data_IF_841436481600
#
_entry.id   IF_841436481600
#
_cell.length_a   1.000
_cell.length_b   1.000
_cell.length_c   1.000
_cell.angle_alpha   90.00
_cell.angle_beta   90.00
_cell.angle_gamma   90.00
#
_symmetry.space_group_name_H-M   'P 1'
#
loop_
_entity.id
_entity.type
_entity.pdbx_description
1 polymer ?
#
# COMPACT_ATOMS: atom_id res chain seq x y z
N UNK A 1 -8.47 -20.00 11.17
CA UNK A 1 -7.46 -19.05 11.29
C UNK A 1 -5.96 -20.26 11.31
N UNK A 2 -4.61 -19.84 10.36
CA UNK A 2 -3.47 -20.66 10.52
C UNK A 2 -2.88 -20.13 11.53
N UNK A 3 -2.21 -20.57 12.23
CA UNK A 3 -1.08 -20.30 13.18
C UNK A 3 0.19 -19.74 12.76
N UNK A 4 0.41 -18.67 12.28
CA UNK A 4 1.09 -18.33 11.74
C UNK A 4 2.37 -17.25 12.41
N UNK A 5 3.24 -17.78 12.27
CA UNK A 5 4.78 -16.83 13.57
C UNK A 5 5.31 -15.81 12.66
N UNK A 6 5.04 -14.57 12.87
CA UNK A 6 5.94 -13.69 12.15
C UNK A 6 6.86 -12.69 12.18
N UNK A 7 7.89 -12.14 11.65
CA UNK A 7 9.14 -11.84 11.99
C UNK A 7 8.77 -10.51 10.80
N UNK A 8 9.17 -9.39 11.73
CA UNK A 8 9.12 -7.90 11.24
C UNK A 8 10.49 -7.21 10.90
N UNK A 9 10.17 -6.64 10.11
CA UNK A 9 11.74 -5.44 10.04
C UNK A 9 11.23 -4.23 9.49
N UNK A 10 11.80 -3.09 9.24
CA UNK A 10 11.43 -1.83 8.49
C UNK A 10 12.72 -1.32 8.07
N UNK A 11 12.95 -1.34 6.54
CA UNK A 11 14.13 -0.11 5.76
C UNK A 11 13.80 1.16 6.41
N UNK A 12 12.65 1.55 6.48
CA UNK A 12 12.35 3.29 7.23
C UNK A 12 12.69 3.94 8.77
N UNK A 13 13.34 4.80 9.03
CA UNK A 13 13.46 5.05 10.51
C UNK A 13 12.11 5.48 10.70
N UNK A 14 11.33 6.00 10.35
CA UNK A 14 9.42 5.90 10.23
C UNK A 14 8.95 4.52 10.18
N UNK A 15 9.60 4.06 9.81
CA UNK A 15 8.27 2.95 9.91
C UNK A 15 8.20 1.92 10.82
N UNK A 16 9.60 2.41 12.22
CA UNK A 16 9.47 2.02 13.38
C UNK A 16 7.83 1.66 14.28
N UNK A 17 7.78 2.89 14.30
CA UNK A 17 6.74 3.43 15.23
C UNK A 17 5.41 2.64 14.23
N UNK A 18 5.27 3.04 13.36
CA UNK A 18 3.95 2.00 12.57
C UNK A 18 4.26 0.15 12.52
N UNK A 19 5.25 -0.18 12.71
CA UNK A 19 5.23 -1.50 12.80
C UNK A 19 4.88 -1.62 14.15
N UNK A 20 5.74 -1.20 15.38
CA UNK A 20 5.33 -1.43 16.82
C UNK A 20 3.82 -1.26 17.01
N UNK A 21 2.83 -0.34 16.21
CA UNK A 21 1.45 -0.23 16.63
C UNK A 21 0.92 -0.96 15.72
N UNK A 22 0.82 -1.66 14.73
CA UNK A 22 -0.05 -2.74 14.12
C UNK A 22 0.15 -3.99 14.62
N UNK A 23 1.66 -4.18 15.02
CA UNK A 23 2.17 -5.69 15.41
C UNK A 23 1.94 -5.46 16.42
N UNK A 24 1.72 -4.68 17.88
CA UNK A 24 1.00 -4.80 19.15
C UNK A 24 -0.51 -4.92 18.85
N UNK A 25 -1.23 -3.94 18.20
CA UNK A 25 -2.76 -4.04 18.02
C UNK A 25 -3.29 -5.72 17.84
N UNK A 26 -2.52 -6.11 16.50
CA UNK A 26 -2.93 -7.68 15.81
C UNK A 26 -2.31 -8.21 16.91
N UNK A 27 -1.37 -8.74 18.13
CA UNK A 27 -0.89 -9.10 18.30
C UNK A 27 -1.78 -9.62 20.08
N UNK A 28 -2.53 -8.12 20.24
CA UNK A 28 -3.00 -8.23 20.92
C UNK A 28 -4.88 -8.74 21.12
N UNK A 29 -5.30 -8.66 19.38
CA UNK A 29 -6.23 -9.14 19.08
C UNK A 29 -6.32 -10.50 18.91
N UNK A 30 -5.07 -11.06 18.39
CA UNK A 30 -4.92 -12.61 18.26
C UNK A 30 -4.38 -13.35 19.22
N UNK A 31 -4.10 -12.91 21.09
CA UNK A 31 -3.65 -13.09 22.19
C UNK A 31 -1.63 -13.93 21.66
N UNK A 32 -1.14 -12.94 21.13
CA UNK A 32 0.00 -13.59 20.16
C UNK A 32 0.77 -12.94 21.29
N UNK A 33 2.29 -13.65 21.80
CA UNK A 33 3.38 -13.29 22.93
C UNK A 33 4.41 -13.12 21.86
N UNK A 34 4.73 -12.05 22.45
CA UNK A 34 6.25 -11.41 22.07
C UNK A 34 7.26 -12.63 22.08
N UNK A 35 7.95 -12.76 20.90
CA UNK A 35 9.51 -13.66 21.09
C UNK A 35 9.15 -15.18 20.83
N UNK A 36 7.63 -16.09 20.72
CA UNK A 36 7.09 -17.05 20.66
C UNK A 36 6.33 -16.94 19.22
N UNK A 37 5.43 -15.65 18.77
CA UNK A 37 4.75 -15.90 17.98
C UNK A 37 5.14 -14.70 16.67
N UNK A 38 5.31 -13.33 17.03
CA UNK A 38 6.10 -12.54 16.79
C UNK A 38 7.15 -11.88 17.41
N UNK A 39 8.09 -11.63 16.37
CA UNK A 39 9.33 -10.63 16.95
C UNK A 39 9.35 -9.77 15.59
N UNK A 40 9.89 -8.23 16.34
CA UNK A 40 10.10 -7.19 15.62
C UNK A 40 11.78 -6.60 15.31
N UNK A 41 12.32 -7.20 14.44
CA UNK A 41 14.16 -6.43 14.28
C UNK A 41 14.42 -5.80 14.27
N UNK A 42 13.33 -4.62 13.97
CA UNK A 42 13.67 -3.30 14.20
C UNK A 42 14.18 -2.53 12.55
N UNK A 43 14.76 -1.39 12.69
CA UNK A 43 15.43 -0.59 11.39
C UNK A 43 16.79 -0.99 11.09
N UNK A 44 16.89 -1.54 9.82
CA UNK A 44 18.09 -1.39 9.30
C UNK A 44 18.36 -0.08 8.30
N UNK A 45 19.18 0.78 7.64
CA UNK A 45 18.94 1.77 7.24
C UNK A 45 19.68 1.17 5.60
N UNK A 46 20.80 -0.10 5.87
CA UNK A 46 21.44 -0.73 4.90
C UNK A 46 20.38 -1.93 4.07
N UNK A 47 19.33 -1.25 3.56
CA UNK A 47 18.22 -1.80 2.90
C UNK A 47 18.74 -2.77 1.85
N UNK A 48 19.54 -2.71 1.29
CA UNK A 48 20.35 -3.64 0.24
C UNK A 48 21.30 -4.98 0.85
N UNK A 49 22.27 -4.46 1.44
CA UNK A 49 23.48 -5.49 2.63
C UNK A 49 21.83 -6.47 3.26
N UNK A 50 20.69 -5.66 3.71
CA UNK A 50 19.74 -6.45 4.81
C UNK A 50 19.23 -7.58 4.04
N UNK A 51 18.73 -7.64 2.63
CA UNK A 51 18.17 -8.12 1.57
C UNK A 51 18.86 -8.95 1.34
N UNK A 52 20.29 -9.34 1.14
CA UNK A 52 21.03 -10.11 0.49
C UNK A 52 21.34 -10.91 1.89
N UNK A 53 21.65 -10.36 3.02
CA UNK A 53 22.49 -11.05 4.29
C UNK A 53 21.48 -12.22 5.06
N UNK A 54 19.81 -11.39 5.16
CA UNK A 54 18.62 -12.65 5.40
C UNK A 54 18.63 -13.31 4.47
N UNK A 55 19.56 -13.55 3.35
CA UNK A 55 19.19 -15.14 2.90
C UNK A 55 20.37 -16.04 3.05
N UNK A 56 21.24 -15.04 4.14
CA UNK A 56 22.28 -15.81 4.53
C UNK A 56 22.53 -16.68 6.15
N UNK A 57 21.85 -15.02 7.09
CA UNK A 57 21.22 -15.56 8.42
C UNK A 57 20.82 -14.31 8.77
N UNK A 58 19.88 -14.51 9.57
CA UNK A 58 18.79 -13.84 10.10
C UNK A 58 19.59 -13.21 11.61
N UNK A 59 20.20 -14.00 12.30
CA UNK A 59 20.35 -13.14 13.03
C UNK A 59 22.11 -12.89 13.40
N UNK A 60 23.17 -12.66 12.16
CA UNK A 60 23.90 -11.98 11.74
C UNK A 60 23.76 -10.92 11.08
N UNK A 61 22.26 -10.59 10.55
CA UNK A 61 22.30 -9.72 10.21
C UNK A 61 21.28 -8.44 11.22
N UNK A 62 20.83 -9.19 12.64
CA UNK A 62 20.28 -8.63 13.09
C UNK A 62 20.60 -9.34 14.34
N UNK A 63 21.65 -8.89 15.21
CA UNK A 63 22.27 -9.63 16.33
C UNK A 63 21.43 -9.25 17.30
N UNK A 64 20.54 -8.14 17.26
CA UNK A 64 19.24 -7.96 18.10
C UNK A 64 18.58 -7.25 17.68
N UNK A 65 17.14 -7.65 18.51
CA UNK A 65 15.69 -7.14 18.00
C UNK A 65 15.53 -5.54 18.23
N UNK A 66 14.60 -5.45 17.86
CA UNK A 66 13.92 -3.94 18.69
C UNK A 66 14.11 -3.16 19.83
N UNK A 67 13.62 -3.91 20.73
CA UNK A 67 13.83 -3.98 22.08
C UNK A 67 14.97 -4.75 22.62
N UNK A 68 16.34 -4.76 21.65
CA UNK A 68 17.42 -4.82 22.39
C UNK A 68 17.41 -6.43 23.19
N UNK A 69 17.17 -7.24 22.83
CA UNK A 69 16.89 -8.49 23.00
C UNK A 69 18.08 -9.40 22.24
N UNK A 70 18.81 -10.52 22.14
CA UNK A 70 20.01 -11.40 21.54
C UNK A 70 18.51 -12.20 20.89
N UNK A 71 19.05 -11.71 19.33
CA UNK A 71 18.56 -12.82 18.47
C UNK A 71 18.29 -14.44 18.49
N UNK A 72 19.56 -14.58 19.14
CA UNK A 72 20.09 -16.16 19.31
C UNK A 72 19.40 -16.39 20.83
N UNK A 73 18.23 -15.40 21.46
CA UNK A 73 17.50 -15.81 22.79
C UNK A 73 16.31 -15.90 22.43
N UNK A 74 16.35 -15.35 21.21
CA UNK A 74 14.73 -15.40 21.02
C UNK A 74 14.27 -16.92 20.45
N UNK A 75 13.14 -17.29 21.24
CA UNK A 75 12.73 -18.76 20.51
C UNK A 75 11.78 -19.23 19.46
N UNK A 76 11.75 -17.81 18.24
CA UNK A 76 10.38 -18.05 17.08
C UNK A 76 11.85 -18.06 16.48
N UNK A 77 13.21 -17.78 16.74
CA UNK A 77 14.67 -17.72 16.20
C UNK A 77 14.98 -18.67 16.20
N UNK A 78 15.23 -19.90 16.85
CA UNK A 78 15.79 -20.91 16.98
C UNK A 78 15.76 -21.95 15.37
N UNK A 79 14.55 -21.67 14.83
CA UNK A 79 14.11 -23.02 13.75
C UNK A 79 13.82 -21.78 12.64
N UNK A 80 14.51 -20.50 12.28
CA UNK A 80 14.59 -19.97 11.45
C UNK A 80 15.82 -18.78 11.64
N UNK A 81 16.25 -19.12 10.82
CA UNK A 81 17.73 -18.21 10.48
C UNK A 81 17.88 -18.12 8.83
N UNK A 82 17.04 -18.38 7.89
CA UNK A 82 17.11 -17.39 6.74
C UNK A 82 16.01 -17.36 6.04
N UNK A 83 16.15 -17.43 4.76
CA UNK A 83 14.38 -17.50 4.15
C UNK A 83 14.31 -19.12 3.54
N UNK A 84 14.90 -19.89 3.36
CA UNK A 84 14.83 -20.94 3.15
C UNK A 84 14.03 -21.47 4.35
N UNK A 85 13.77 -20.90 5.49
CA UNK A 85 13.04 -21.59 6.42
C UNK A 85 11.88 -20.42 6.65
N UNK A 86 11.76 -19.38 5.54
CA UNK A 86 10.57 -18.45 5.52
C UNK A 86 9.25 -19.05 4.38
N UNK A 87 7.78 -19.27 4.72
CA UNK A 87 7.32 -19.91 3.97
C UNK A 87 6.86 -18.66 2.59
N UNK A 88 7.12 -17.70 3.59
CA UNK A 88 6.44 -16.31 2.88
C UNK A 88 6.81 -14.76 3.08
N UNK A 89 6.99 -13.94 2.36
CA UNK A 89 7.74 -12.55 2.47
C UNK A 89 7.08 -11.82 2.18
N UNK A 90 6.24 -10.95 2.88
CA UNK A 90 5.47 -10.05 2.77
C UNK A 90 6.11 -8.28 2.92
N UNK A 91 5.88 -7.74 1.99
CA UNK A 91 6.35 -6.27 1.28
C UNK A 91 5.27 -5.47 1.45
N UNK A 92 5.43 -4.12 2.35
CA UNK A 92 4.37 -3.45 1.82
C UNK A 92 5.26 -1.62 2.04
N UNK A 93 5.35 -1.07 1.19
CA UNK A 93 5.81 -0.12 0.51
C UNK A 93 5.41 0.74 -0.65
N UNK A 94 6.02 2.10 0.13
CA UNK A 94 5.93 3.25 -1.29
C UNK A 94 6.51 3.40 -2.41
N UNK A 95 7.24 2.45 -2.30
CA UNK A 95 8.72 2.84 -2.92
C UNK A 95 8.91 1.43 -3.76
N UNK A 96 10.05 1.71 -4.73
CA UNK A 96 11.02 0.58 -5.23
C UNK A 96 11.14 -0.42 -4.55
N UNK A 97 11.27 -0.41 -3.67
CA UNK A 97 11.87 -1.57 -2.28
C UNK A 97 11.20 -2.66 -2.97
N UNK A 98 9.94 -2.50 -3.34
CA UNK A 98 9.25 -4.19 -3.77
C UNK A 98 9.96 -4.67 -4.39
N UNK A 99 9.98 -4.03 -5.75
CA UNK A 99 10.98 -4.32 -6.84
C UNK A 99 12.17 -4.70 -6.41
N UNK A 100 13.02 -4.47 -5.61
CA UNK A 100 14.33 -4.77 -5.14
C UNK A 100 14.29 -6.28 -3.99
N UNK A 101 13.25 -6.25 -3.10
CA UNK A 101 12.68 -7.71 -2.58
C UNK A 101 12.73 -8.50 -3.54
N UNK A 102 11.66 -8.55 -4.64
CA UNK A 102 11.31 -9.42 -5.69
C UNK A 102 12.52 -9.33 -6.85
N UNK A 103 13.40 -8.87 -6.77
CA UNK A 103 14.89 -9.13 -7.85
C UNK A 103 16.10 -9.39 -6.73
N UNK A 104 16.11 -9.41 -5.44
CA UNK A 104 17.36 -10.16 -4.50
C UNK A 104 17.06 -10.82 -3.43
N UNK A 105 15.74 -10.86 -2.96
CA UNK A 105 15.09 -12.54 -2.01
C UNK A 105 14.59 -13.36 -3.39
N UNK A 106 13.59 -12.82 -3.73
CA UNK A 106 12.79 -13.53 -5.10
C UNK A 106 13.88 -14.18 -6.02
N UNK A 107 14.69 -13.42 -6.96
CA UNK A 107 15.74 -13.87 -7.86
C UNK A 107 16.79 -14.74 -7.27
N UNK A 108 17.37 -14.03 -5.92
CA UNK A 108 18.88 -15.11 -5.64
C UNK A 108 18.27 -16.01 -4.35
N UNK A 109 17.01 -15.58 -3.91
CA UNK A 109 16.61 -16.71 -2.77
C UNK A 109 16.02 -17.61 -2.93
N UNK A 110 14.81 -17.71 -4.21
CA UNK A 110 13.73 -18.15 -4.55
C UNK A 110 12.92 -17.90 -3.55
N UNK A 111 12.82 -17.01 -2.87
CA UNK A 111 11.77 -16.61 -1.93
C UNK A 111 10.05 -16.18 -2.59
N UNK A 112 9.40 -16.33 -2.18
CA UNK A 112 7.99 -16.15 -2.19
C UNK A 112 7.71 -14.76 -1.70
N UNK A 113 7.16 -14.02 -2.66
CA UNK A 113 7.26 -12.81 -2.19
C UNK A 113 5.79 -12.02 -3.02
N UNK A 114 4.91 -11.68 -1.63
CA UNK A 114 4.11 -10.75 -2.02
C UNK A 114 3.99 -9.22 -1.31
N UNK A 115 3.58 -8.42 -2.44
CA UNK A 115 3.51 -6.94 -2.16
C UNK A 115 2.80 -5.95 -1.81
N UNK A 116 2.13 -5.36 -0.63
CA UNK A 116 1.51 -3.89 -0.68
C UNK A 116 1.91 -2.64 -1.14
N UNK A 117 1.43 -2.14 -2.24
CA UNK A 117 2.04 -0.76 -2.71
C UNK A 117 1.18 -0.02 -2.91
N UNK A 118 1.51 1.64 -3.50
CA UNK A 118 0.67 2.41 -3.73
C UNK A 118 -0.14 2.29 -4.94
N UNK A 119 -1.31 2.80 -5.26
CA UNK A 119 -1.57 2.59 -6.71
C UNK A 119 -0.53 2.89 -7.54
N UNK A 120 0.38 4.12 -7.62
CA UNK A 120 1.55 4.06 -9.11
C UNK A 120 2.71 3.11 -8.73
N UNK A 121 2.71 2.71 -7.16
CA UNK A 121 3.63 1.43 -7.71
C UNK A 121 2.90 0.01 -7.81
N UNK A 122 1.96 -0.28 -8.03
CA UNK A 122 1.12 -1.15 -8.41
C UNK A 122 1.19 -1.64 -9.29
N UNK A 123 1.39 -0.55 -10.40
CA UNK A 123 1.44 -0.58 -12.17
C UNK A 123 3.34 -0.83 -12.44
N UNK A 124 4.02 -0.65 -11.45
CA UNK A 124 5.88 -1.18 -11.35
C UNK A 124 5.47 -2.24 -10.93
N UNK A 125 4.79 -2.87 -10.32
CA UNK A 125 5.22 -5.00 -9.89
C UNK A 125 4.26 -5.19 -10.88
N UNK A 126 3.69 -4.96 -11.22
CA UNK A 126 2.18 -5.89 -12.48
C UNK A 126 3.45 -6.36 -13.56
N UNK A 127 4.27 -6.30 -13.74
CA UNK A 127 5.18 -6.95 -15.07
C UNK A 127 5.99 -8.26 -14.11
N UNK A 128 6.24 -7.66 -12.94
CA UNK A 128 6.98 -9.20 -12.19
C UNK A 128 5.57 -10.24 -11.32
N UNK A 129 4.79 -9.90 -11.77
CA UNK A 129 3.44 -10.57 -10.68
C UNK A 129 2.57 -11.37 -12.23
N UNK A 130 3.20 -10.88 -13.71
CA UNK A 130 2.66 -11.68 -14.82
C UNK A 130 3.75 -12.84 -15.48
N UNK A 131 5.24 -12.65 -14.82
CA UNK A 131 6.05 -13.44 -15.00
C UNK A 131 6.04 -14.42 -13.66
N UNK A 132 5.28 -15.09 -12.87
CA UNK A 132 5.07 -15.26 -11.30
C UNK A 132 6.61 -14.68 -10.70
N UNK A 133 7.24 -13.58 -11.08
CA UNK A 133 7.95 -13.78 -9.80
C UNK A 133 7.70 -12.78 -8.58
N UNK A 134 6.50 -12.56 -8.79
CA UNK A 134 5.81 -11.58 -7.68
C UNK A 134 4.36 -12.77 -7.28
N UNK A 135 3.89 -13.34 -6.63
CA UNK A 135 2.78 -14.37 -6.12
C UNK A 135 1.82 -13.76 -5.97
N UNK A 136 1.79 -12.29 -5.80
CA UNK A 136 0.13 -11.72 -5.62
C UNK A 136 1.05 -10.29 -5.04
N UNK A 137 -0.04 -9.13 -5.15
CA UNK A 137 0.29 -7.45 -4.75
C UNK A 137 -0.91 -6.48 -4.30
N UNK A 138 -1.19 -6.01 -3.26
CA UNK A 138 -2.14 -5.33 -3.18
C UNK A 138 -2.05 -3.82 -3.53
N UNK A 139 -3.06 -3.90 -4.56
CA UNK A 139 -2.63 -2.30 -5.49
C UNK A 139 -3.38 -0.80 -4.67
N UNK A 140 -3.02 -0.14 -4.02
CA UNK A 140 -3.50 1.00 -3.49
C UNK A 140 -4.68 0.74 -2.65
N UNK A 141 -5.07 1.57 -2.16
CA UNK A 141 -6.72 1.53 -1.45
C UNK A 141 -7.69 0.81 -2.14
N UNK A 142 -7.85 0.71 -3.13
CA UNK A 142 -8.33 -0.37 -3.96
C UNK A 142 -8.16 -1.53 -3.69
N UNK A 143 -6.83 -2.38 -3.80
CA UNK A 143 -6.69 -3.48 -3.34
C UNK A 143 -6.71 -3.80 -1.97
N UNK A 144 -6.17 -2.95 -1.16
CA UNK A 144 -6.77 -2.73 0.32
C UNK A 144 -8.45 -3.27 0.26
N UNK A 145 -9.00 -2.62 -0.01
CA UNK A 145 -11.07 -2.65 -0.02
C UNK A 145 -11.20 -3.63 -0.25
N UNK A 146 -10.53 -4.58 -1.55
CA UNK A 146 -11.13 -5.76 -2.33
C UNK A 146 -10.76 -7.03 -0.75
N UNK A 147 -9.24 -6.99 -0.47
CA UNK A 147 -8.66 -7.64 0.52
C UNK A 147 -9.87 -7.99 2.10
N UNK A 148 -9.82 -6.79 2.04
CA UNK A 148 -11.18 -6.34 3.87
C UNK A 148 -12.25 -7.41 2.80
N UNK A 149 -13.14 -6.79 2.05
CA UNK A 149 -14.38 -7.39 1.53
C UNK A 149 -14.13 -9.31 1.32
N UNK A 150 -12.86 -9.66 0.53
CA UNK A 150 -12.55 -11.04 0.78
C UNK A 150 -12.48 -11.83 1.70
N UNK A 151 -12.62 -10.79 2.96
CA UNK A 151 -11.97 -11.51 4.80
C UNK A 151 -13.19 -11.26 5.10
N UNK A 152 -14.08 -10.57 4.49
CA UNK A 152 -15.51 -10.12 4.96
C UNK A 152 -15.63 -9.12 6.32
N UNK A 153 -14.08 -8.60 6.35
CA UNK A 153 -13.92 -7.43 7.51
C UNK A 153 -13.76 -6.20 6.79
N UNK A 154 -14.77 -4.85 6.90
CA UNK A 154 -14.66 -4.03 6.82
C UNK A 154 -13.45 -2.85 7.47
N UNK A 155 -12.63 -2.45 7.16
CA UNK A 155 -11.42 -1.89 7.20
C UNK A 155 -11.45 -0.45 6.59
N UNK A 156 -10.30 0.12 6.73
CA UNK A 156 -9.35 1.19 6.44
C UNK A 156 -9.47 1.39 4.69
N UNK A 157 -9.40 0.03 4.15
CA UNK A 157 -9.58 0.03 2.75
C UNK A 157 -11.24 0.60 2.51
N UNK A 158 -12.17 -0.22 2.68
CA UNK A 158 -13.57 -0.01 2.67
C UNK A 158 -13.96 0.91 2.49
N UNK A 159 -13.54 1.64 3.64
CA UNK A 159 -14.22 3.23 4.31
C UNK A 159 -13.48 4.33 3.43
N UNK A 160 -12.10 4.05 3.06
CA UNK A 160 -11.63 5.22 2.05
C UNK A 160 -11.77 5.16 0.28
N UNK A 161 -12.55 3.67 0.35
CA UNK A 161 -12.93 3.84 -1.05
C UNK A 161 -14.04 4.25 -1.05
N UNK A 162 -15.37 3.87 -0.02
CA UNK A 162 -16.72 4.36 -0.11
C UNK A 162 -16.57 6.32 -0.11
N UNK A 163 -16.02 7.06 0.69
CA UNK A 163 -15.37 7.95 1.18
C UNK A 163 -14.76 8.73 -0.10
N UNK A 164 -14.00 7.85 -1.21
CA UNK A 164 -13.42 8.70 -1.89
C UNK A 164 -14.08 7.98 -3.46
N UNK A 165 -15.51 7.73 -3.85
CA UNK A 165 -16.72 7.52 -4.28
C UNK A 165 -17.60 8.22 -3.98
N UNK A 166 -17.83 9.03 -2.79
CA UNK A 166 -18.84 10.15 -2.36
C UNK A 166 -17.84 11.28 -3.01
N UNK A 167 -16.71 11.44 -2.87
CA UNK A 167 -16.11 12.84 -3.44
C UNK A 167 -15.83 13.02 -4.79
N UNK A 168 -15.87 11.86 -5.40
CA UNK A 168 -15.98 11.69 -7.03
C UNK A 168 -17.64 12.19 -7.64
N UNK A 169 -18.34 11.72 -6.79
CA UNK A 169 -19.77 11.86 -7.11
C UNK A 169 -20.50 13.48 -7.03
N UNK A 170 -19.92 14.04 -5.84
CA UNK A 170 -19.70 15.50 -5.73
C UNK A 170 -19.34 16.08 -6.48
N UNK A 171 -17.88 15.82 -7.00
CA UNK A 171 -17.25 16.38 -8.01
C UNK A 171 -18.09 16.43 -9.26
N UNK A 172 -18.63 15.14 -9.76
CA UNK A 172 -19.14 15.13 -10.59
C UNK A 172 -20.88 15.93 -10.74
N UNK A 173 -21.47 16.10 -9.76
CA UNK A 173 -22.56 17.21 -9.46
C UNK A 173 -22.09 18.44 -10.03
N UNK A 174 -21.16 18.66 -9.51
CA UNK A 174 -20.30 20.07 -9.11
C UNK A 174 -20.26 20.42 -11.20
N UNK A 175 -19.65 19.78 -12.02
CA UNK A 175 -19.54 19.76 -13.15
C UNK A 175 -20.60 19.73 -13.82
N UNK A 176 -21.50 18.74 -13.45
CA UNK A 176 -23.04 19.22 -14.33
C UNK A 176 -23.92 20.23 -14.34
N UNK A 177 -23.99 21.28 -12.58
CA UNK A 177 -24.24 22.06 -12.61
C UNK A 177 -23.49 23.24 -13.13
N UNK A 178 -22.10 23.21 -13.38
CA UNK A 178 -21.66 24.66 -13.95
C UNK A 178 -22.03 24.45 -15.54
N UNK A 179 -21.34 23.32 -15.72
CA UNK A 179 -22.05 23.32 -17.51
C UNK A 179 -23.72 23.54 -17.62
N UNK A 180 -24.76 23.13 -16.77
CA UNK A 180 -25.84 23.60 -16.62
C UNK A 180 -25.72 25.09 -16.55
N UNK A 181 -25.18 25.74 -15.82
CA UNK A 181 -25.35 26.86 -15.91
C UNK A 181 -24.44 28.36 -16.43
N UNK A 182 -23.85 27.16 -17.13
CA UNK A 182 -23.14 27.73 -18.76
C UNK A 182 -23.76 27.78 -19.73
N UNK A 183 -24.66 26.64 -19.89
CA UNK A 183 -25.43 26.57 -21.21
C UNK A 183 -26.85 27.84 -21.00
N UNK A 184 -26.97 27.79 -19.66
CA UNK A 184 -28.65 28.56 -19.35
C UNK A 184 -27.53 30.33 -19.93
N UNK A 185 -26.45 30.38 -19.39
CA UNK A 185 -26.17 32.23 -19.49
C UNK A 185 -25.42 32.36 -20.63
N UNK A 186 -25.44 31.40 -21.67
CA UNK A 186 -24.69 31.35 -23.36
C UNK A 186 -25.81 31.45 -23.81
N UNK A 187 -26.93 30.77 -23.65
CA UNK A 187 -28.42 31.13 -24.28
C UNK A 187 -29.02 32.39 -24.06
N UNK A 188 -28.86 32.94 -22.38
CA UNK A 188 -29.54 34.23 -22.56
C UNK A 188 -28.59 35.64 -23.36
N UNK A 189 -26.91 35.18 -23.27
CA UNK A 189 -26.22 36.12 -23.45
C UNK A 189 -26.58 36.37 -25.25
N UNK A 190 -26.81 34.97 -25.81
CA UNK A 190 -27.18 35.32 -27.32
C UNK A 190 -28.39 35.83 -27.86
N UNK A 191 -29.48 35.90 -26.69
CA UNK A 191 -30.83 36.45 -26.91
C UNK A 191 -30.94 37.93 -26.82
N UNK A 192 -30.11 38.58 -26.19
CA UNK A 192 -29.70 39.65 -25.74
C UNK A 192 -28.98 40.21 -27.04
N UNK A 193 -28.08 39.83 -27.85
CA UNK A 193 -27.48 40.09 -28.90
C UNK A 193 -28.41 39.91 -30.16
N UNK A 194 -29.11 39.15 -30.13
CA UNK A 194 -30.07 39.04 -31.54
C UNK A 194 -31.50 40.61 -31.30
N UNK A 195 -31.76 40.42 -29.76
CA UNK A 195 -32.81 41.86 -29.37
C UNK A 195 -32.15 43.45 -30.28
N UNK A 196 -30.81 43.40 -29.54
CA UNK A 196 -30.38 44.49 -30.34
C UNK A 196 -29.66 44.64 -31.97
N UNK A 197 -30.23 44.06 -32.84
CA UNK A 197 -30.19 43.64 -34.39
C UNK A 197 -31.01 43.72 -34.94
N UNK A 198 -32.59 43.96 -33.83
CA UNK A 198 -33.73 44.11 -34.61
C UNK A 198 -34.07 45.46 -34.19
N UNK A 199 -33.68 46.25 -33.56
CA UNK A 199 -33.61 47.91 -33.01
C UNK A 199 -33.28 49.03 -33.73
N UNK A 200 -32.65 48.97 -35.46
CA UNK A 200 -32.72 50.39 -35.88
C UNK A 200 -33.30 49.61 -37.20
N UNK A 201 -34.66 50.67 -37.61
CA UNK A 201 -34.45 50.70 -39.20
C UNK A 201 -34.35 52.16 -39.59
N UNK A 202 -33.69 52.57 -39.02
CA UNK A 202 -33.44 53.92 -39.62
C UNK A 202 -31.53 54.48 -39.77
N UNK A 203 -31.11 54.56 -41.16
CA UNK A 203 -30.43 54.73 -41.95
C UNK A 203 -29.70 54.85 -43.03
N UNK A 204 -30.92 54.56 -43.65
CA UNK A 204 -31.10 55.29 -44.96
C UNK A 204 -32.05 56.06 -45.83
N UNK A 205 -31.19 57.03 -46.21
CA UNK A 205 -31.25 57.92 -47.00
C UNK A 205 -30.29 59.15 -46.91
#
# INVERSE_FOLDING_TARGET
RKNVRVIAQTTYAGGVGVAERVLGQVAEEYNRTYGVDYVFLGYNPDWSATMLRMGESIRSTYPTDHYHQTTSEIPLLEEVDSYDDIELLVTVTASALAEYWIMWAGGKYNQRIIAGNTAIQAVLVYPFFQTGQLAGFLGGLKGAAEYERMIARDGAGVRGMDAQSMAHLVIVCFIILGNVGFLIHKRTAGRSRDLGRVGSPEERA
#
